data_IF_042952504298
#
_entry.id   IF_042952504298
#
_cell.length_a   1.000
_cell.length_b   1.000
_cell.length_c   1.000
_cell.angle_alpha   90.00
_cell.angle_beta   90.00
_cell.angle_gamma   90.00
#
_symmetry.space_group_name_H-M   'P 1'
#
loop_
_entity.id
_entity.type
_entity.pdbx_description
1 polymer ?
#
# COMPACT_ATOMS: atom_id res chain seq x y z
N UNK A 1 19.63 0.63 20.44
CA UNK A 1 19.14 0.55 20.39
C UNK A 1 18.25 0.67 20.39
N UNK A 2 18.44 0.24 19.92
CA UNK A 2 17.51 -0.08 19.70
C UNK A 2 16.60 0.15 19.81
N UNK A 3 16.91 0.36 19.34
CA UNK A 3 15.37 0.09 19.12
C UNK A 3 14.74 -1.18 19.34
N UNK A 4 14.23 -1.34 19.95
CA UNK A 4 13.67 -1.96 20.13
C UNK A 4 12.53 -2.43 19.86
N UNK A 5 12.22 -1.78 19.75
CA UNK A 5 11.42 -1.25 19.48
C UNK A 5 10.08 -1.40 18.65
N UNK A 6 9.29 -0.87 19.22
CA UNK A 6 7.73 -0.95 18.33
C UNK A 6 7.64 0.25 17.52
N UNK A 7 7.74 -0.35 16.17
CA UNK A 7 8.01 1.25 15.26
C UNK A 7 6.29 1.47 15.13
N UNK A 8 6.12 2.86 15.08
CA UNK A 8 5.04 2.93 14.60
C UNK A 8 4.00 3.01 13.10
N UNK A 9 5.29 2.62 12.29
CA UNK A 9 4.56 1.71 10.98
C UNK A 9 5.45 0.29 10.57
N UNK A 10 5.06 -0.56 10.22
CA UNK A 10 5.48 -1.90 9.66
C UNK A 10 4.81 -1.57 8.32
N UNK A 11 5.61 -2.02 7.28
CA UNK A 11 5.28 -2.51 6.35
C UNK A 11 5.97 -3.75 6.00
N UNK A 12 4.89 -4.24 5.47
CA UNK A 12 4.95 -6.09 5.31
C UNK A 12 4.79 -6.44 3.93
N UNK A 13 5.32 -7.22 2.81
CA UNK A 13 5.19 -7.91 1.85
C UNK A 13 4.76 -9.50 1.26
N UNK A 14 3.82 -9.97 0.85
CA UNK A 14 3.63 -10.99 1.23
C UNK A 14 3.71 -11.17 -0.80
N UNK A 15 3.96 -12.36 -1.03
CA UNK A 15 4.44 -12.78 -2.44
C UNK A 15 3.86 -13.43 -3.07
N UNK A 16 2.77 -13.99 -3.68
CA UNK A 16 1.94 -14.93 -4.48
C UNK A 16 2.59 -14.73 -5.49
N UNK A 17 1.89 -15.67 -6.70
CA UNK A 17 2.32 -16.13 -7.98
C UNK A 17 2.26 -14.80 -8.72
N UNK A 18 1.19 -14.38 -8.44
CA UNK A 18 0.15 -12.76 -9.52
C UNK A 18 0.03 -11.85 -9.41
N UNK A 19 -0.16 -11.85 -7.73
CA UNK A 19 -0.29 -11.09 -7.00
C UNK A 19 0.06 -11.11 -5.54
N UNK A 20 0.84 -9.36 -5.18
CA UNK A 20 1.76 -9.39 -4.26
C UNK A 20 0.80 -8.84 -3.37
N UNK A 21 0.73 -8.59 -1.29
CA UNK A 21 -0.18 -8.10 -0.57
C UNK A 21 0.85 -7.31 -0.11
N UNK A 22 0.50 -6.50 0.12
CA UNK A 22 1.73 -4.99 0.91
C UNK A 22 0.53 -4.38 1.83
N UNK A 23 1.16 -4.88 3.22
CA UNK A 23 0.57 -4.55 4.51
C UNK A 23 0.87 -3.54 5.17
N UNK A 24 0.27 -2.65 5.57
CA UNK A 24 0.48 -1.28 6.23
C UNK A 24 0.10 -1.35 7.51
N UNK A 25 0.72 -1.40 8.26
CA UNK A 25 0.37 -1.59 9.84
C UNK A 25 0.78 -0.09 10.55
N UNK A 26 -0.51 0.10 11.73
CA UNK A 26 0.00 1.59 12.58
C UNK A 26 -0.18 2.98 11.60
N UNK A 27 1.05 3.68 12.12
CA UNK A 27 0.49 5.12 11.44
C UNK A 27 1.58 5.72 10.40
N UNK A 28 1.17 5.82 9.19
CA UNK A 28 2.09 6.39 8.24
C UNK A 28 2.00 8.03 7.63
N UNK A 29 2.69 8.46 8.58
CA UNK A 29 2.99 9.76 8.61
C UNK A 29 4.37 10.35 8.72
N UNK A 30 4.00 11.46 8.48
CA UNK A 30 5.52 12.81 8.92
C UNK A 30 6.00 12.07 9.59
N UNK A 31 7.59 12.18 9.27
CA UNK A 31 8.86 11.57 10.34
C UNK A 31 8.97 10.37 10.62
N UNK A 32 8.06 9.63 9.62
CA UNK A 32 8.76 8.24 9.51
C UNK A 32 10.07 7.93 8.97
N UNK A 33 10.75 6.98 9.55
CA UNK A 33 12.43 6.99 8.94
C UNK A 33 12.31 6.40 7.27
N UNK A 34 12.64 7.72 6.98
CA UNK A 34 12.69 7.72 4.79
C UNK A 34 13.83 6.34 4.77
N UNK A 35 14.73 5.93 5.91
CA UNK A 35 15.55 4.85 5.18
C UNK A 35 14.41 3.40 5.05
N UNK A 36 13.83 3.54 6.08
CA UNK A 36 12.98 2.34 6.52
C UNK A 36 12.02 2.29 5.33
N UNK A 37 11.27 3.19 4.72
CA UNK A 37 10.27 3.62 3.50
C UNK A 37 11.25 3.27 2.33
N UNK A 38 12.27 3.42 2.25
CA UNK A 38 13.53 3.26 0.99
C UNK A 38 13.51 1.84 1.03
N UNK A 39 14.14 1.37 1.92
CA UNK A 39 14.27 0.23 1.56
C UNK A 39 13.00 -0.75 1.70
N UNK A 40 11.78 -0.72 1.91
CA UNK A 40 10.60 -1.29 1.61
C UNK A 40 10.18 -0.73 0.18
N UNK A 41 10.48 -0.09 -0.42
CA UNK A 41 10.11 0.43 -1.90
C UNK A 41 10.94 -0.36 -2.95
N UNK A 42 12.24 -0.31 -2.40
CA UNK A 42 13.33 -1.40 -3.17
C UNK A 42 12.47 -2.50 -2.97
N UNK A 43 12.32 -2.86 -2.04
CA UNK A 43 11.90 -4.53 -1.87
C UNK A 43 10.46 -5.02 -2.68
N UNK A 44 9.71 -3.62 -2.43
CA UNK A 44 8.36 -4.20 -3.87
C UNK A 44 9.05 -3.48 -4.93
N UNK A 45 10.01 -3.43 -5.72
CA UNK A 45 10.28 -2.99 -6.93
C UNK A 45 11.39 -4.18 -7.35
N UNK A 46 12.09 -4.79 -6.03
CA UNK A 46 12.86 -6.16 -7.20
C UNK A 46 11.41 -6.81 -7.15
N UNK A 47 10.73 -7.47 -6.35
CA UNK A 47 9.54 -8.07 -6.74
C UNK A 47 9.00 -7.81 -7.94
N UNK A 48 8.86 -8.88 -8.81
CA UNK A 48 7.99 -8.40 -10.38
C UNK A 48 6.70 -8.73 -10.15
N UNK A 49 5.89 -8.30 -9.07
CA UNK A 49 4.38 -8.41 -9.00
C UNK A 49 3.65 -7.76 -10.16
N UNK A 50 2.63 -8.34 -10.79
CA UNK A 50 2.16 -8.12 -11.45
C UNK A 50 0.92 -7.38 -11.35
N UNK A 51 0.37 -7.80 -10.12
CA UNK A 51 -1.10 -6.82 -9.11
C UNK A 51 -0.32 -7.15 -7.69
N UNK A 52 -1.26 -5.87 -7.55
CA UNK A 52 -0.54 -5.69 -5.90
C UNK A 52 -2.19 -5.20 -5.12
N UNK A 53 -2.30 -5.74 -3.90
CA UNK A 53 -3.17 -5.07 -3.55
C UNK A 53 -2.36 -4.73 -1.78
N UNK A 54 -3.10 -3.48 -1.65
CA UNK A 54 -2.36 -3.11 -0.39
C UNK A 54 -3.63 -3.13 0.49
N UNK A 55 -3.44 -3.82 1.62
CA UNK A 55 -3.92 -4.11 2.81
C UNK A 55 -3.85 -3.02 3.87
N UNK A 56 -4.87 -1.94 4.25
CA UNK A 56 -4.79 -1.02 4.86
C UNK A 56 -6.07 -1.21 6.29
N UNK A 57 -6.01 -2.39 6.61
CA UNK A 57 -7.37 -3.01 7.38
C UNK A 57 -6.14 -2.30 8.48
N UNK A 58 -5.19 -2.57 9.10
CA UNK A 58 -4.32 -2.25 10.19
C UNK A 58 -3.49 -1.08 10.06
N UNK A 59 -3.67 -0.43 9.26
CA UNK A 59 -3.26 0.98 8.95
C UNK A 59 -4.10 2.31 10.12
N UNK A 60 -3.91 2.48 10.70
CA UNK A 60 -4.71 3.82 11.97
C UNK A 60 -4.69 4.39 11.72
N UNK A 61 -4.12 5.60 10.67
CA UNK A 61 -3.56 6.66 10.01
C UNK A 61 -2.71 7.17 8.78
N UNK A 62 -3.07 7.73 8.22
CA UNK A 62 -2.18 8.20 6.97
C UNK A 62 -2.18 9.69 7.03
N UNK A 63 -0.59 10.34 6.24
CA UNK A 63 -0.46 11.25 6.12
C UNK A 63 -0.04 11.76 4.78
N UNK A 64 1.05 12.38 4.14
CA UNK A 64 1.06 12.89 3.40
C UNK A 64 2.37 12.11 2.29
N UNK A 65 2.94 11.60 3.62
CA UNK A 65 4.14 10.66 3.39
C UNK A 65 3.76 9.60 3.07
N UNK A 66 2.54 9.02 3.58
CA UNK A 66 2.34 7.59 3.42
C UNK A 66 1.49 7.66 1.93
N UNK A 67 0.76 8.79 1.76
CA UNK A 67 0.07 8.98 0.47
C UNK A 67 1.16 9.31 -0.76
N UNK A 68 2.60 9.82 -0.79
CA UNK A 68 3.56 9.50 -1.61
C UNK A 68 3.72 8.42 -1.62
N UNK A 69 4.12 7.12 -0.88
CA UNK A 69 4.32 6.43 -1.35
C UNK A 69 3.66 5.18 -1.81
N UNK A 70 2.18 5.50 -1.25
CA UNK A 70 1.28 4.90 -2.15
C UNK A 70 1.00 4.98 -3.48
N UNK A 71 1.05 6.54 -3.82
CA UNK A 71 1.12 7.12 -5.04
C UNK A 71 2.54 6.30 -6.08
N UNK A 72 3.52 6.68 -5.20
CA UNK A 72 4.65 6.21 -6.22
C UNK A 72 4.51 4.64 -6.08
N UNK A 73 4.64 3.57 -5.70
CA UNK A 73 4.16 2.66 -5.87
C UNK A 73 2.72 2.12 -7.29
N UNK A 74 2.17 2.68 -6.93
CA UNK A 74 1.09 2.72 -7.65
C UNK A 74 1.55 3.41 -9.21
N UNK A 75 2.40 4.07 -9.27
CA UNK A 75 2.96 4.68 -10.56
C UNK A 75 3.82 3.57 -11.04
N UNK A 76 4.89 3.37 -10.46
CA UNK A 76 5.10 2.45 -10.79
C UNK A 76 5.06 0.76 -11.52
N UNK A 77 3.68 0.24 -10.69
CA UNK A 77 3.21 -0.94 -11.12
C UNK A 77 2.72 -0.77 -12.22
N UNK A 78 1.95 0.46 -12.49
CA UNK A 78 0.87 0.60 -14.28
C UNK A 78 1.68 0.94 -14.81
N UNK A 79 2.74 1.93 -14.72
CA UNK A 79 3.67 2.47 -15.56
C UNK A 79 4.24 0.75 -16.27
N UNK A 80 4.68 -0.05 -15.73
CA UNK A 80 4.97 -1.20 -16.45
C UNK A 80 4.43 -1.67 -17.74
N UNK A 81 5.44 -2.27 -18.80
CA UNK A 81 5.16 -2.75 -19.78
C UNK A 81 4.14 -4.16 -19.52
N UNK A 82 2.51 -3.93 -20.05
CA UNK A 82 1.39 -4.81 -19.85
C UNK A 82 0.69 -4.23 -18.64
N UNK A 83 1.11 -3.45 -18.13
CA UNK A 83 0.48 -2.65 -17.22
C UNK A 83 0.01 -3.89 -15.64
N UNK A 84 -0.09 -3.02 -14.77
CA UNK A 84 -0.82 -4.18 -13.32
C UNK A 84 -2.07 -3.36 -12.68
N UNK A 85 -2.30 -4.04 -11.99
CA UNK A 85 -3.28 -3.49 -10.99
C UNK A 85 -3.11 -3.40 -9.64
N UNK A 86 -3.59 -2.40 -9.18
CA UNK A 86 -3.21 -1.79 -7.94
C UNK A 86 -4.65 -1.41 -7.31
N UNK A 87 -5.14 -2.07 -6.11
CA UNK A 87 -6.13 -1.98 -5.18
C UNK A 87 -5.66 -1.51 -4.07
N UNK A 88 -6.60 -0.56 -3.27
CA UNK A 88 -6.67 -0.56 -1.82
C UNK A 88 -7.79 -1.39 -0.97
N UNK A 89 -7.42 -1.68 0.01
CA UNK A 89 -8.57 -2.40 0.60
C UNK A 89 -8.06 -2.32 2.24
N UNK A 90 -9.46 -2.57 2.57
CA UNK A 90 -10.07 -2.59 4.04
C UNK A 90 -9.73 -0.44 4.53
N UNK A 91 -9.78 0.53 4.57
CA UNK A 91 -9.28 1.42 4.87
C UNK A 91 -10.38 1.67 5.73
N UNK A 92 -9.93 2.22 7.60
CA UNK A 92 -10.56 2.88 7.99
C UNK A 92 -11.35 3.86 7.73
N UNK A 93 -12.19 4.71 8.47
CA UNK A 93 -13.28 5.59 8.47
C UNK A 93 -11.98 6.67 8.12
N UNK A 94 -11.06 6.75 8.76
CA UNK A 94 -10.30 7.74 8.99
C UNK A 94 -8.99 7.88 7.79
N UNK A 95 -8.32 7.02 7.37
CA UNK A 95 -7.85 6.73 6.27
C UNK A 95 -8.90 7.04 5.05
N UNK A 96 -9.44 6.38 5.22
CA UNK A 96 -10.80 6.57 3.88
C UNK A 96 -10.71 8.50 3.88
N UNK A 97 -11.58 9.02 4.76
CA UNK A 97 -11.31 10.14 4.73
C UNK A 97 -10.25 10.78 3.91
N UNK A 98 -9.10 10.49 4.24
CA UNK A 98 -7.61 11.19 3.53
C UNK A 98 -7.59 11.18 2.40
N UNK A 99 -8.17 9.47 2.29
CA UNK A 99 -8.01 9.56 0.20
C UNK A 99 -8.72 9.93 -0.26
N UNK A 100 -10.24 10.58 0.60
CA UNK A 100 -10.98 11.11 -0.18
C UNK A 100 -10.85 12.82 -0.49
N UNK A 101 -10.54 13.47 0.63
CA UNK A 101 -9.95 14.69 0.60
C UNK A 101 -9.01 14.89 -0.46
N UNK A 102 -7.85 14.01 -0.97
CA UNK A 102 -6.96 14.44 -1.56
C UNK A 102 -7.06 13.50 -3.43
N UNK A 103 -8.36 13.01 -3.25
CA UNK A 103 -8.96 12.75 -4.30
C UNK A 103 -8.16 11.31 -5.10
N UNK A 104 -7.41 10.62 -4.17
CA UNK A 104 -6.65 9.66 -4.43
C UNK A 104 -7.29 7.91 -4.65
N UNK A 105 -8.63 8.33 -4.09
CA UNK A 105 -9.91 7.54 -4.42
C UNK A 105 -10.56 7.22 -5.81
N UNK A 106 -10.18 8.26 -6.36
CA UNK A 106 -10.69 8.66 -7.88
C UNK A 106 -9.53 8.30 -8.87
N UNK A 107 -8.16 7.94 -8.15
CA UNK A 107 -7.26 7.31 -8.95
C UNK A 107 -6.75 6.25 -8.90
N UNK A 108 -6.59 6.13 -7.27
CA UNK A 108 -6.49 4.24 -6.98
C UNK A 108 -7.73 3.62 -6.89
N UNK A 109 -8.04 2.63 -7.25
CA UNK A 109 -9.53 1.74 -7.15
C UNK A 109 -9.42 0.99 -5.19
N UNK A 110 -10.50 0.60 -4.84
CA UNK A 110 -10.30 0.40 -3.24
C UNK A 110 -11.48 -0.77 -3.25
N UNK A 111 -11.74 -1.67 -2.15
CA UNK A 111 -12.13 -2.33 -2.08
C UNK A 111 -12.53 -2.20 -0.50
N UNK A 112 -13.62 -3.01 -0.05
CA UNK A 112 -14.13 -3.11 1.28
C UNK A 112 -13.14 -3.45 2.34
N UNK A 113 -12.36 -4.51 1.81
CA UNK A 113 -11.73 -5.92 2.10
C UNK A 113 -10.64 -6.40 1.55
N UNK A 114 -9.72 -7.29 2.07
CA UNK A 114 -8.72 -8.04 1.12
C UNK A 114 -9.35 -8.86 0.33
N UNK A 115 -10.82 -10.16 0.63
CA UNK A 115 -11.02 -10.40 -0.06
C UNK A 115 -11.51 -10.43 -1.35
N UNK A 116 -12.47 -9.30 -1.27
CA UNK A 116 -13.15 -8.62 -2.23
C UNK A 116 -12.19 -7.49 -3.40
N UNK A 117 -10.74 -7.68 -2.79
CA UNK A 117 -9.97 -6.54 -3.65
C UNK A 117 -9.40 -7.79 -4.23
N UNK A 118 -8.86 -9.25 -3.81
CA UNK A 118 -8.02 -10.60 -4.53
C UNK A 118 -9.71 -10.92 -5.38
N UNK A 119 -10.53 -10.68 -5.05
CA UNK A 119 -11.74 -11.43 -6.11
C UNK A 119 -11.89 -10.37 -7.31
N UNK A 120 -11.83 -9.54 -7.15
CA UNK A 120 -11.61 -8.06 -8.15
C UNK A 120 -10.33 -8.10 -9.31
N UNK A 121 -9.57 -8.82 -8.69
CA UNK A 121 -8.46 -9.20 -9.39
C UNK A 121 -8.69 -10.25 -10.22
N UNK A 122 -9.10 -11.40 -9.65
CA UNK A 122 -9.17 -12.74 -10.32
C UNK A 122 -9.81 -12.86 -11.24
N UNK A 123 -10.80 -11.60 -11.79
CA UNK A 123 -11.54 -11.40 -12.57
C UNK A 123 -10.95 -11.17 -13.94
N UNK A 124 -10.07 -10.69 -13.73
CA UNK A 124 -9.62 -10.20 -15.19
C UNK A 124 -8.24 -11.44 -15.73
#
# INVERSE_FOLDING_TARGET
>A
MAETGIRSLVIEIEHGDHVCILRLKGHFRTGESRLYISDKTDEVRSHKCINMVVDLRELVSIGSMGMGFLVGIFVSLTKRSGGGEFILAGANERVRAVLDQTRLCTIIPSAPDLPSALNALSRT
#
